data_IF_440704812535
#
_entry.id   IF_440704812535
#
_cell.length_a   1.000
_cell.length_b   1.000
_cell.length_c   1.000
_cell.angle_alpha   90.00
_cell.angle_beta   90.00
_cell.angle_gamma   90.00
#
_symmetry.space_group_name_H-M   'P 1'
#
loop_
_entity.id
_entity.type
_entity.pdbx_description
1 polymer ?
#
# COMPACT_ATOMS: atom_id res chain seq x y z
N UNK A 1 32.51 7.09 41.22
CA UNK A 1 31.06 7.50 40.88
C UNK A 1 31.47 8.23 39.14
N UNK A 2 32.72 8.31 39.04
CA UNK A 2 33.44 8.52 37.18
C UNK A 2 33.16 7.57 36.56
N UNK A 3 33.52 6.48 37.17
CA UNK A 3 33.95 5.03 35.96
C UNK A 3 32.23 5.09 35.42
N UNK A 4 31.14 4.80 36.54
CA UNK A 4 30.17 4.57 36.53
C UNK A 4 29.22 5.11 35.70
N UNK A 5 29.27 6.58 35.96
CA UNK A 5 28.74 7.75 34.55
C UNK A 5 29.20 7.23 33.42
N UNK A 6 30.82 7.55 33.21
CA UNK A 6 31.18 6.92 31.95
C UNK A 6 30.60 6.04 30.98
N UNK A 7 30.68 4.97 31.87
CA UNK A 7 29.79 3.36 31.80
C UNK A 7 28.50 3.75 31.06
N UNK A 8 27.23 4.53 31.93
CA UNK A 8 26.10 4.66 31.93
C UNK A 8 26.35 5.56 30.67
N UNK A 9 26.76 6.65 30.06
CA UNK A 9 27.28 7.50 29.06
C UNK A 9 27.03 6.96 27.56
N UNK A 10 28.13 6.35 27.86
CA UNK A 10 28.20 5.20 26.62
C UNK A 10 27.72 3.93 26.47
N UNK A 11 26.86 3.44 27.25
CA UNK A 11 25.46 2.79 27.09
C UNK A 11 24.62 2.99 26.30
N UNK A 12 24.20 4.11 26.50
CA UNK A 12 23.00 5.11 26.24
C UNK A 12 23.43 5.67 24.81
N UNK A 13 24.76 6.12 24.72
CA UNK A 13 25.06 6.61 23.11
C UNK A 13 25.06 5.42 22.72
N UNK A 14 25.42 4.44 22.75
CA UNK A 14 25.59 3.32 22.00
C UNK A 14 24.15 2.60 21.83
N UNK A 15 23.44 2.63 22.41
CA UNK A 15 21.94 2.09 22.46
C UNK A 15 21.17 3.39 21.42
N UNK A 16 21.56 4.86 21.69
CA UNK A 16 20.59 5.64 20.84
C UNK A 16 21.10 5.21 19.21
N UNK A 17 22.25 5.05 19.01
CA UNK A 17 22.84 5.12 17.93
C UNK A 17 22.54 3.62 16.97
N UNK A 18 22.44 2.53 17.85
CA UNK A 18 21.81 1.20 17.07
C UNK A 18 20.41 1.59 17.04
N UNK A 19 19.76 2.10 17.94
CA UNK A 19 18.12 2.27 17.80
C UNK A 19 17.89 3.44 16.78
N UNK A 20 18.81 4.41 16.38
CA UNK A 20 18.72 5.53 15.55
C UNK A 20 18.99 4.75 13.54
N UNK A 21 20.18 3.42 14.01
CA UNK A 21 20.62 3.04 13.17
C UNK A 21 19.61 2.01 12.33
N UNK A 22 19.02 1.14 12.86
CA UNK A 22 17.88 0.30 12.90
C UNK A 22 16.52 0.77 12.47
N UNK A 23 16.23 2.05 12.64
CA UNK A 23 15.01 2.80 12.69
C UNK A 23 15.38 3.52 10.76
N UNK A 24 16.50 3.63 10.49
CA UNK A 24 16.97 4.67 9.32
C UNK A 24 16.66 3.01 8.44
N UNK A 25 17.42 2.06 8.69
CA UNK A 25 17.17 0.97 7.81
C UNK A 25 16.04 0.17 7.68
N UNK A 26 14.91 0.39 8.71
CA UNK A 26 13.59 -0.12 8.36
C UNK A 26 12.99 0.76 7.34
N UNK A 27 13.18 2.32 7.39
CA UNK A 27 12.77 2.55 6.14
C UNK A 27 12.83 2.03 4.75
N UNK A 28 13.86 1.21 4.59
CA UNK A 28 14.37 0.79 3.12
C UNK A 28 13.72 -0.73 3.30
N UNK A 29 13.30 -1.63 4.53
CA UNK A 29 12.43 -2.62 4.26
C UNK A 29 11.45 -2.81 3.98
N UNK A 30 10.51 -1.89 4.10
CA UNK A 30 9.26 -1.08 3.67
C UNK A 30 9.11 -0.78 2.31
N UNK A 31 10.22 -0.81 1.81
CA UNK A 31 10.47 -0.48 -0.18
C UNK A 31 10.65 -2.04 -0.59
N UNK A 32 10.78 -3.41 0.17
CA UNK A 32 12.10 -4.12 -0.84
C UNK A 32 11.29 -5.49 -0.33
N UNK A 33 9.61 -5.46 0.51
CA UNK A 33 8.78 -6.74 0.30
C UNK A 33 8.09 -7.06 -1.01
N UNK A 34 9.02 -7.13 -2.21
CA UNK A 34 8.86 -8.21 -2.97
C UNK A 34 7.98 -8.03 -3.49
N UNK A 35 7.85 -7.62 -5.04
CA UNK A 35 6.83 -8.09 -5.88
C UNK A 35 7.25 -9.36 -6.00
N UNK A 36 6.76 -10.17 -6.00
CA UNK A 36 6.93 -11.50 -6.68
C UNK A 36 6.20 -10.98 -7.81
N UNK A 37 6.61 -11.77 -9.02
CA UNK A 37 6.11 -11.48 -10.89
C UNK A 37 4.99 -12.20 -10.61
N UNK A 38 4.29 -11.21 -9.78
CA UNK A 38 2.23 -11.90 -10.04
C UNK A 38 1.91 -11.17 -10.92
N UNK A 39 1.30 -12.19 -12.18
CA UNK A 39 0.38 -11.90 -13.10
C UNK A 39 -0.43 -11.35 -12.89
N UNK A 40 -0.58 -9.94 -13.41
CA UNK A 40 -2.07 -9.12 -13.56
C UNK A 40 -2.51 -8.79 -15.08
N UNK A 41 -2.05 -9.65 -15.94
CA UNK A 41 -2.86 -9.19 -16.76
C UNK A 41 -4.02 -9.01 -17.22
N UNK A 42 -4.71 -10.26 -16.21
CA UNK A 42 -6.06 -10.28 -16.50
C UNK A 42 -6.93 -9.55 -15.48
N UNK A 43 -6.32 -8.47 -14.91
CA UNK A 43 -6.92 -7.56 -13.73
C UNK A 43 -7.67 -6.28 -14.07
N UNK A 44 -7.51 -5.76 -16.03
CA UNK A 44 -7.87 -4.75 -16.09
C UNK A 44 -7.30 -3.29 -15.74
N UNK A 45 -5.81 -3.87 -15.36
CA UNK A 45 -4.96 -2.47 -15.05
C UNK A 45 -5.20 -1.18 -16.75
N UNK A 46 -4.88 -0.14 -16.16
CA UNK A 46 -4.64 1.06 -17.52
C UNK A 46 -3.05 0.52 -17.15
N UNK A 47 -2.93 1.00 -19.10
CA UNK A 47 -1.10 1.17 -19.20
C UNK A 47 -0.96 2.50 -19.59
N UNK A 48 -1.89 3.49 -19.32
CA UNK A 48 -1.75 5.06 -19.34
C UNK A 48 -1.27 5.73 -18.30
N UNK A 49 -2.10 5.00 -16.83
CA UNK A 49 -1.98 5.78 -15.60
C UNK A 49 -1.83 4.59 -14.71
N UNK A 50 -1.78 5.07 -13.29
CA UNK A 50 -1.48 4.45 -12.74
C UNK A 50 -2.87 4.12 -12.75
N UNK A 51 -3.47 2.65 -11.44
CA UNK A 51 -4.75 2.06 -11.21
C UNK A 51 -4.95 1.75 -9.89
N UNK A 52 -6.09 1.96 -8.94
CA UNK A 52 -6.86 1.94 -7.82
C UNK A 52 -7.15 0.42 -8.32
N UNK A 53 -7.29 -0.51 -7.82
CA UNK A 53 -7.49 -1.78 -7.94
C UNK A 53 -8.60 -1.91 -6.20
N UNK A 54 -9.97 -2.28 -5.96
CA UNK A 54 -10.26 -2.58 -5.03
C UNK A 54 -10.91 -4.19 -5.29
N UNK A 55 -10.84 -5.04 -3.98
CA UNK A 55 -11.22 -6.10 -3.79
C UNK A 55 -12.72 -5.81 -2.68
N UNK A 56 -13.87 -6.25 -3.38
CA UNK A 56 -15.04 -5.98 -2.87
C UNK A 56 -16.15 -7.40 -2.93
N UNK A 57 -17.47 -7.60 -2.37
CA UNK A 57 -18.11 -8.42 -1.93
C UNK A 57 -19.62 -7.86 -1.84
N UNK A 58 -20.62 -8.10 -2.45
CA UNK A 58 -22.04 -7.95 -2.22
C UNK A 58 -22.33 -7.73 -0.69
N UNK A 59 -21.96 -8.55 0.01
CA UNK A 59 -21.71 -8.53 1.31
C UNK A 59 -20.95 -7.75 2.54
N UNK A 60 -20.17 -7.25 1.70
CA UNK A 60 -19.20 -5.99 2.56
C UNK A 60 -19.95 -4.82 2.68
N UNK A 61 -20.04 -4.97 3.91
CA UNK A 61 -20.90 -3.11 4.04
C UNK A 61 -19.69 -1.51 3.99
N UNK A 62 -18.50 -2.45 4.62
CA UNK A 62 -17.93 -1.52 4.23
C UNK A 62 -17.25 -0.58 3.15
N UNK A 63 -17.09 -1.59 2.09
CA UNK A 63 -16.71 -1.82 0.47
C UNK A 63 -17.63 -0.59 -0.17
N UNK A 64 -18.59 -0.06 0.48
CA UNK A 64 -19.34 1.01 -0.23
C UNK A 64 -18.20 2.66 0.52
N UNK A 65 -17.68 2.61 1.65
CA UNK A 65 -16.80 3.62 2.04
C UNK A 65 -15.53 3.82 1.09
N UNK A 66 -15.24 2.52 0.16
CA UNK A 66 -14.17 2.57 -0.24
C UNK A 66 -14.44 3.34 -1.84
N UNK A 67 -15.37 2.34 -2.57
CA UNK A 67 -15.73 3.07 -3.43
C UNK A 67 -15.87 4.56 -3.49
N UNK A 68 -16.70 5.34 -2.46
CA UNK A 68 -16.89 6.90 -1.98
C UNK A 68 -15.74 7.95 -2.50
N UNK A 69 -14.33 7.10 -1.44
CA UNK A 69 -13.55 7.53 -1.48
C UNK A 69 -12.19 7.55 -2.49
N UNK A 70 -12.59 6.13 -3.33
CA UNK A 70 -11.91 6.34 -4.70
C UNK A 70 -12.22 6.78 -5.90
N UNK A 71 -13.54 7.43 -5.79
CA UNK A 71 -14.35 7.86 -6.43
C UNK A 71 -13.78 9.31 -6.82
N UNK A 72 -14.21 9.71 -5.43
CA UNK A 72 -13.79 11.12 -5.25
C UNK A 72 -12.00 11.65 -5.44
N UNK A 73 -11.45 10.53 -5.22
CA UNK A 73 -9.78 10.60 -5.56
C UNK A 73 -9.67 10.65 -7.19
N UNK A 74 -10.46 10.14 -7.96
CA UNK A 74 -10.36 9.94 -9.46
C UNK A 74 -11.22 10.81 -10.02
N UNK A 75 -11.93 11.66 -9.11
CA UNK A 75 -12.73 12.52 -10.08
C UNK A 75 -11.50 13.98 -10.11
N UNK A 76 -10.56 13.82 -8.84
CA UNK A 76 -9.71 15.05 -9.05
C UNK A 76 -8.21 14.61 -9.45
N UNK A 77 -7.78 13.31 -9.41
CA UNK A 77 -7.02 12.40 -10.52
C UNK A 77 -7.43 11.73 -11.69
N UNK A 78 -7.63 12.82 -13.09
CA UNK A 78 -8.52 11.83 -14.05
C UNK A 78 -7.57 11.03 -15.02
N UNK A 79 -6.47 11.12 -14.69
CA UNK A 79 -5.62 10.12 -15.37
C UNK A 79 -5.24 9.03 -14.86
N UNK A 80 -5.63 8.36 -13.37
CA UNK A 80 -5.83 7.68 -12.64
C UNK A 80 -7.27 6.51 -13.06
N UNK A 81 -7.23 5.19 -13.05
CA UNK A 81 -7.84 4.07 -12.76
C UNK A 81 -8.64 3.57 -11.88
N UNK A 82 -10.14 3.38 -12.08
CA UNK A 82 -10.35 2.63 -11.02
C UNK A 82 -10.73 1.38 -11.49
N UNK A 83 -10.67 0.36 -10.94
CA UNK A 83 -11.20 -1.34 -11.06
C UNK A 83 -11.56 -2.00 -9.57
N UNK A 84 -12.85 -1.97 -9.56
CA UNK A 84 -13.56 -3.01 -8.48
C UNK A 84 -13.57 -4.80 -8.96
N UNK A 85 -13.01 -5.03 -8.23
CA UNK A 85 -13.26 -6.77 -8.09
C UNK A 85 -13.83 -7.05 -7.18
N UNK A 86 -15.69 -7.87 -7.58
CA UNK A 86 -15.80 -8.81 -6.78
C UNK A 86 -15.03 -10.14 -6.59
N UNK A 87 -14.70 -10.23 -4.50
CA UNK A 87 -14.02 -11.45 -4.77
C UNK A 87 -14.18 -13.03 -4.85
N UNK A 88 -15.88 -12.75 -4.94
CA UNK A 88 -16.98 -14.15 -4.83
C UNK A 88 -16.87 -14.29 -6.38
N UNK A 89 -16.91 -13.63 -7.19
CA UNK A 89 -16.95 -13.78 -8.71
C UNK A 89 -15.76 -14.07 -9.46
N UNK A 90 -14.02 -13.49 -8.68
CA UNK A 90 -13.24 -13.36 -9.40
C UNK A 90 -12.24 -14.27 -8.11
N UNK A 91 -12.46 -15.13 -7.51
CA UNK A 91 -11.45 -16.11 -6.18
C UNK A 91 -9.90 -16.17 -6.56
N UNK A 92 -9.89 -16.34 -7.92
CA UNK A 92 -8.43 -16.49 -8.12
C UNK A 92 -7.60 -15.37 -8.05
N UNK A 93 -8.26 -14.44 -8.05
CA UNK A 93 -7.55 -13.08 -8.38
C UNK A 93 -7.38 -12.27 -7.01
N UNK A 94 -8.07 -12.78 -6.06
CA UNK A 94 -8.32 -12.69 -4.54
C UNK A 94 -6.78 -13.10 -4.10
N UNK A 95 -7.00 -14.51 -4.13
CA UNK A 95 -5.76 -15.48 -4.04
C UNK A 95 -4.36 -14.95 -4.78
N UNK A 96 -4.26 -14.74 -5.80
CA UNK A 96 -3.08 -14.48 -6.58
C UNK A 96 -2.56 -13.16 -5.53
N UNK A 97 -3.50 -12.33 -5.67
CA UNK A 97 -2.73 -11.15 -4.92
C UNK A 97 -3.13 -11.00 -3.41
N UNK A 98 -3.00 -12.08 -2.37
CA UNK A 98 -2.92 -12.23 -1.13
C UNK A 98 -4.14 -11.97 -0.54
N UNK A 99 -5.29 -11.60 -1.05
CA UNK A 99 -6.36 -10.66 -0.35
C UNK A 99 -6.62 -11.78 0.63
N UNK A 100 -6.37 -11.59 1.96
CA UNK A 100 -7.05 -12.48 3.10
C UNK A 100 -8.40 -11.37 3.93
N UNK A 101 -8.83 -10.08 3.22
CA UNK A 101 -9.83 -9.76 3.86
C UNK A 101 -10.36 -8.28 3.59
N UNK A 102 -11.79 -8.38 2.82
CA UNK A 102 -12.11 -7.01 3.01
C UNK A 102 -12.71 -6.32 3.27
N UNK A 103 -12.50 -5.14 3.14
CA UNK A 103 -12.17 -4.53 1.62
C UNK A 103 -10.58 -4.84 1.95
N UNK A 104 -9.95 -4.84 0.74
CA UNK A 104 -8.49 -4.18 0.75
C UNK A 104 -8.44 -3.80 -0.71
N UNK A 105 -7.56 -2.52 -1.00
CA UNK A 105 -7.36 -1.33 -2.31
C UNK A 105 -5.82 -2.06 -2.31
N UNK A 106 -5.22 -1.82 -3.37
CA UNK A 106 -4.20 -2.17 -3.99
C UNK A 106 -4.18 -0.99 -5.31
N UNK A 107 -2.66 -0.24 -5.36
CA UNK A 107 -2.65 0.64 -6.59
C UNK A 107 -1.49 0.33 -7.25
N UNK A 108 -1.71 0.20 -8.37
CA UNK A 108 -1.10 -0.51 -9.84
C UNK A 108 -0.19 0.76 -9.96
N UNK A 109 0.94 1.18 -10.58
CA UNK A 109 1.73 1.74 -12.10
C UNK A 109 1.28 1.09 -13.10
N UNK A 110 1.52 2.16 -14.39
CA UNK A 110 1.08 2.00 -15.69
C UNK A 110 2.05 0.11 -15.78
N UNK A 111 3.36 -0.23 -15.62
CA UNK A 111 3.41 -1.18 -15.68
C UNK A 111 2.72 -2.29 -14.89
N UNK A 112 2.12 -2.39 -14.40
CA UNK A 112 1.38 -3.08 -13.65
C UNK A 112 1.72 -3.63 -12.16
N UNK A 113 2.79 -3.17 -11.62
CA UNK A 113 3.55 -3.48 -10.09
C UNK A 113 2.85 -2.51 -9.10
N UNK A 114 2.51 -3.23 -8.29
CA UNK A 114 1.70 -2.55 -6.78
C UNK A 114 2.58 -1.42 -6.31
N UNK A 115 2.52 -0.89 -6.14
CA UNK A 115 3.03 0.71 -5.16
C UNK A 115 2.26 1.08 -3.78
N UNK A 116 1.16 0.68 -3.32
CA UNK A 116 0.77 0.87 -1.99
C UNK A 116 -0.55 -0.20 -2.36
N UNK A 117 -0.50 -0.64 -0.76
CA UNK A 117 -2.16 -1.88 -0.43
C UNK A 117 -2.55 -1.28 1.10
N UNK A 118 -3.34 -1.35 1.62
CA UNK A 118 -3.86 -1.42 2.73
C UNK A 118 -5.32 -2.06 2.55
N UNK A 119 -5.68 -2.69 3.58
CA UNK A 119 -6.94 -3.38 3.99
C UNK A 119 -7.86 -2.12 4.99
N UNK A 120 -9.27 -2.31 4.50
CA UNK A 120 -10.03 -1.66 5.26
C UNK A 120 -10.55 -0.02 4.31
N UNK A 121 -11.27 0.59 4.71
CA UNK A 121 -11.86 1.73 4.08
C UNK A 121 -10.39 2.95 3.86
N UNK A 122 -9.48 2.99 2.58
CA UNK A 122 -8.73 4.23 2.91
C UNK A 122 -9.41 5.75 3.21
N UNK A 123 -7.82 6.39 3.79
CA UNK A 123 -8.34 7.92 4.02
C UNK A 123 -7.61 8.48 2.70
N UNK A 124 -8.93 9.26 2.08
CA UNK A 124 -8.36 10.09 -0.01
C UNK A 124 -7.09 11.09 0.08
N UNK A 125 -6.23 11.48 1.52
CA UNK A 125 -5.04 11.75 1.54
C UNK A 125 -3.66 10.31 1.84
N UNK A 126 -4.46 8.97 1.93
CA UNK A 126 -3.19 8.64 1.88
C UNK A 126 -3.13 7.98 0.38
N UNK A 127 -4.57 8.00 0.06
CA UNK A 127 -4.72 7.15 -1.75
C UNK A 127 -3.69 8.82 -2.53
N UNK A 128 -3.78 9.89 -2.43
CA UNK A 128 -3.53 11.18 -2.58
C UNK A 128 -2.31 10.67 -2.93
N UNK A 129 -1.61 10.77 -1.99
CA UNK A 129 -0.31 10.93 -1.77
C UNK A 129 0.91 9.28 -2.42
N UNK A 130 -0.12 8.62 -2.71
CA UNK A 130 0.19 7.56 -3.54
C UNK A 130 0.22 7.46 -4.56
N UNK A 131 -0.49 7.95 -5.52
CA UNK A 131 -1.10 8.21 -7.03
C UNK A 131 0.00 9.47 -7.17
N UNK A 132 -0.06 10.35 -6.37
CA UNK A 132 0.61 11.66 -7.45
C UNK A 132 2.07 11.51 -7.81
N UNK A 133 3.06 10.63 -7.13
CA UNK A 133 4.33 9.98 -7.19
C UNK A 133 4.43 9.42 -8.88
N UNK A 134 3.41 8.83 -9.25
CA UNK A 134 2.98 7.94 -10.31
C UNK A 134 2.32 8.41 -11.55
N UNK A 135 2.09 9.75 -11.66
CA UNK A 135 1.27 10.57 -12.71
C UNK A 135 2.69 11.42 -13.03
N UNK A 136 3.96 11.48 -12.48
CA UNK A 136 4.95 12.31 -13.05
C UNK A 136 5.85 11.40 -14.23
#
# INVERSE_FOLDING_TARGET
MVLVIVVLIAALGIAYVIGRLITLRAGMIRAGEQTADVDTSDLGLSHTGPTVLHFSAEWCGPCAGVRRVVDQVCAELPDVAHVEIDMDANPEAARRLSVLSLPTTIIFDRDGRPRYRTSGVPKAADLRSALEPLLA
#
